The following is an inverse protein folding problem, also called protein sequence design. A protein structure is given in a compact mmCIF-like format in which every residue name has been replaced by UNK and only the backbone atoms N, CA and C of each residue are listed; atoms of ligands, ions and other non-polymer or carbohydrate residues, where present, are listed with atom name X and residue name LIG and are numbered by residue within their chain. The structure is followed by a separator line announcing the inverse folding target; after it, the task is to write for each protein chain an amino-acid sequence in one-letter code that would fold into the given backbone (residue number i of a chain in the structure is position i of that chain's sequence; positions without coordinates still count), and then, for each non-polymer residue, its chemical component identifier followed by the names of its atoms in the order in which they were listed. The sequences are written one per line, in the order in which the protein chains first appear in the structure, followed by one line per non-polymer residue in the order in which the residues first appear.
data_IF_970759090080
#
_entry.id   IF_970759090080
#
_cell.length_a   1.000
_cell.length_b   1.000
_cell.length_c   1.000
_cell.angle_alpha   90.00
_cell.angle_beta   90.00
_cell.angle_gamma   90.00
#
_symmetry.space_group_name_H-M   'P 1'
#
loop_
_entity.id
_entity.type
_entity.pdbx_description
1 polymer ?
#
# COMPACT_ATOMS: atom_id res chain seq x y z
N UNK A 1 7.18 31.85 -2.31
CA UNK A 1 7.10 30.34 -2.34
C UNK A 1 6.83 29.91 -1.24
N UNK A 2 5.73 29.65 -0.66
CA UNK A 2 5.27 29.18 0.72
C UNK A 2 5.95 27.98 1.37
N UNK A 3 7.04 28.09 2.70
CA UNK A 3 7.62 27.04 3.35
C UNK A 3 6.67 25.69 4.20
N UNK A 4 6.72 25.07 3.88
CA UNK A 4 6.18 24.07 5.31
C UNK A 4 6.93 22.81 5.70
N UNK A 5 7.00 22.30 6.54
CA UNK A 5 7.49 21.02 7.19
C UNK A 5 6.25 20.31 7.73
N UNK A 6 6.55 19.02 7.43
CA UNK A 6 5.63 17.44 7.66
C UNK A 6 6.50 16.24 7.23
N UNK A 7 5.92 15.54 8.53
CA UNK A 7 6.37 14.21 7.98
C UNK A 7 6.03 13.54 7.04
N UNK A 8 6.91 12.61 6.32
CA UNK A 8 6.33 11.78 5.23
C UNK A 8 7.09 10.48 5.02
N UNK A 9 6.52 9.66 4.49
CA UNK A 9 6.98 8.05 3.95
C UNK A 9 7.33 8.36 2.53
N UNK A 10 8.57 7.66 2.29
CA UNK A 10 9.44 8.26 0.55
C UNK A 10 8.96 6.49 0.28
N UNK A 11 7.38 6.81 -0.16
CA UNK A 11 7.20 5.65 -1.57
C UNK A 11 7.66 5.23 -2.59
N UNK A 12 8.71 6.31 -3.11
CA UNK A 12 9.22 6.13 -4.19
C UNK A 12 10.31 7.33 -5.14
N UNK A 13 11.32 7.05 -5.32
CA UNK A 13 13.04 7.62 -5.36
C UNK A 13 12.89 7.63 -7.27
N UNK A 14 12.94 8.18 -8.28
CA UNK A 14 13.73 8.17 -9.56
C UNK A 14 14.40 9.25 -9.49
N UNK A 15 15.49 8.68 -10.63
CA UNK A 15 16.10 9.36 -10.90
C UNK A 15 15.86 10.46 -12.27
N UNK A 16 15.97 11.87 -11.68
CA UNK A 16 15.38 13.07 -12.38
C UNK A 16 16.68 13.33 -13.53
N UNK A 17 18.02 13.67 -12.84
CA UNK A 17 19.14 14.34 -13.14
C UNK A 17 20.36 13.72 -12.78
N UNK A 18 21.27 13.83 -13.42
CA UNK A 18 22.68 13.45 -12.76
C UNK A 18 22.86 13.70 -11.31
N UNK A 19 22.35 15.02 -10.51
CA UNK A 19 22.33 14.97 -9.23
C UNK A 19 21.27 14.56 -9.02
N UNK A 20 19.80 14.73 -9.21
CA UNK A 20 18.65 15.18 -8.62
C UNK A 20 17.98 13.41 -8.74
N UNK A 21 17.02 13.81 -7.33
CA UNK A 21 15.68 12.74 -7.96
C UNK A 21 14.61 12.96 -7.30
N UNK A 22 13.09 13.06 -8.51
CA UNK A 22 11.79 13.06 -7.89
C UNK A 22 11.39 11.73 -6.90
N UNK A 23 10.61 12.07 -5.64
CA UNK A 23 10.33 11.58 -4.51
C UNK A 23 8.65 11.75 -4.56
N UNK A 24 8.34 10.46 -4.70
CA UNK A 24 6.97 10.16 -3.93
C UNK A 24 6.62 10.42 -2.54
N UNK A 25 6.23 11.25 -2.00
CA UNK A 25 5.66 11.07 -0.43
C UNK A 25 4.90 10.87 -0.01
N UNK A 26 3.84 10.05 0.98
CA UNK A 26 2.54 10.00 1.79
C UNK A 26 2.90 11.05 2.98
N UNK A 27 2.74 11.88 2.93
CA UNK A 27 2.64 13.02 3.84
C UNK A 27 1.66 12.93 4.89
N UNK A 28 2.10 13.33 6.27
CA UNK A 28 0.81 13.11 7.39
C UNK A 28 -0.08 14.19 6.81
N UNK A 29 0.04 15.34 6.70
CA UNK A 29 -0.74 16.28 6.63
C UNK A 29 -1.31 16.99 5.26
N UNK A 30 -0.43 16.67 4.55
CA UNK A 30 -1.21 16.86 2.94
C UNK A 30 -1.04 15.86 1.68
N UNK A 31 -1.12 14.61 2.49
CA UNK A 31 -1.48 13.18 1.61
C UNK A 31 -0.34 12.84 0.49
N UNK A 32 -0.50 12.62 -0.53
CA UNK A 32 0.36 12.22 -1.84
C UNK A 32 1.15 13.20 -2.05
N UNK A 33 2.43 13.43 -2.25
CA UNK A 33 3.67 15.00 -2.71
C UNK A 33 4.68 14.22 -2.96
N UNK A 34 4.67 14.93 -4.73
CA UNK A 34 5.53 14.86 -5.17
C UNK A 34 6.50 15.94 -4.95
N UNK A 35 7.85 15.85 -4.90
CA UNK A 35 8.91 16.71 -4.70
C UNK A 35 10.63 16.16 -5.40
N UNK A 36 10.64 17.41 -5.40
CA UNK A 36 12.66 16.97 -6.25
C UNK A 36 13.62 17.19 -4.74
N UNK A 37 14.24 16.78 -4.79
CA UNK A 37 15.62 16.21 -4.20
C UNK A 37 16.90 16.73 -4.74
N UNK A 38 17.03 18.03 -4.94
CA UNK A 38 18.53 18.62 -6.11
C UNK A 38 19.83 18.14 -4.73
N UNK A 39 20.53 18.15 -5.85
CA UNK A 39 22.22 17.05 -5.29
C UNK A 39 22.09 16.05 -4.35
N UNK A 40 20.71 15.20 -4.62
CA UNK A 40 20.43 14.36 -3.61
C UNK A 40 22.01 13.20 -3.64
N UNK A 41 22.11 13.19 -4.48
CA UNK A 41 22.97 11.95 -5.87
C UNK A 41 24.85 12.44 -5.88
N UNK A 42 24.91 13.91 -4.74
CA UNK A 42 25.95 14.48 -5.03
C UNK A 42 26.85 13.40 -3.92
N UNK A 43 28.36 13.24 -4.00
CA UNK A 43 29.02 12.75 -2.81
C UNK A 43 29.01 13.70 -1.48
N UNK A 44 28.76 14.73 -1.44
CA UNK A 44 28.61 15.66 -0.04
C UNK A 44 27.23 15.68 -0.18
N UNK A 45 26.18 14.65 -0.33
CA UNK A 45 24.90 15.48 -0.95
C UNK A 45 24.55 15.66 0.80
N UNK A 46 23.84 16.90 1.23
CA UNK A 46 22.87 17.36 2.53
C UNK A 46 22.02 15.88 2.91
N UNK A 47 21.57 15.34 1.76
CA UNK A 47 20.51 14.08 2.50
C UNK A 47 20.93 12.91 2.86
N UNK A 48 22.01 12.45 2.46
CA UNK A 48 22.79 11.18 2.73
C UNK A 48 21.43 10.11 2.31
N UNK A 49 21.57 9.18 2.94
CA UNK A 49 20.71 8.45 3.03
C UNK A 49 19.30 8.19 3.24
N UNK A 50 18.89 9.53 3.65
CA UNK A 50 17.72 10.06 4.61
C UNK A 50 16.57 10.32 3.51
N UNK A 51 16.19 10.45 1.85
CA UNK A 51 15.45 10.24 1.24
C UNK A 51 15.43 8.60 0.53
N UNK A 52 16.25 7.06 1.21
CA UNK A 52 15.49 6.40 0.81
C UNK A 52 14.07 5.82 0.71
N UNK A 53 14.16 4.94 -0.10
CA UNK A 53 12.38 4.26 -0.48
C UNK A 53 11.94 3.59 0.99
N UNK A 54 10.81 3.71 1.20
CA UNK A 54 10.54 3.13 2.56
C UNK A 54 10.66 4.21 3.87
N UNK A 55 11.55 4.81 3.90
CA UNK A 55 11.77 5.98 4.86
C UNK A 55 10.97 6.92 5.03
N UNK A 56 10.72 6.88 6.37
CA UNK A 56 9.99 7.75 7.27
C UNK A 56 10.85 8.91 7.46
N UNK A 57 10.32 10.25 7.24
CA UNK A 57 11.51 11.33 7.84
C UNK A 57 10.78 12.75 7.89
N UNK A 58 11.01 13.50 8.98
CA UNK A 58 10.74 14.92 9.23
C UNK A 58 11.33 16.00 8.26
N UNK A 59 10.81 16.54 7.00
CA UNK A 59 11.47 17.48 6.10
C UNK A 59 10.91 18.64 6.10
N UNK A 60 11.40 19.52 5.62
CA UNK A 60 10.89 20.86 5.04
C UNK A 60 11.26 20.84 3.29
N UNK A 61 10.06 21.87 3.08
CA UNK A 61 9.68 21.67 1.75
C UNK A 61 8.96 23.00 0.91
N UNK A 62 9.59 23.43 -0.31
CA UNK A 62 8.77 24.38 -0.76
C UNK A 62 7.84 23.99 -1.76
N UNK A 63 6.97 24.99 -1.91
CA UNK A 63 5.26 24.68 -2.98
C UNK A 63 6.26 24.99 -4.13
N UNK A 64 6.03 23.89 -4.68
CA UNK A 64 6.18 24.39 -6.50
C UNK A 64 5.19 24.49 -7.58
N UNK A 65 5.37 24.80 -8.64
CA UNK A 65 3.84 24.73 -9.66
C UNK A 65 3.33 23.77 -10.20
N UNK A 66 4.51 22.06 -9.89
CA UNK A 66 4.40 21.10 -10.27
C UNK A 66 4.89 20.37 -9.52
N UNK A 67 6.17 20.38 -8.82
CA UNK A 67 7.02 19.58 -7.67
C UNK A 67 7.40 20.16 -6.99
N UNK A 68 7.06 20.14 -5.68
CA UNK A 68 7.53 20.97 -4.60
C UNK A 68 9.15 20.38 -4.09
N UNK A 69 9.59 21.19 -3.49
CA UNK A 69 11.48 21.50 -3.32
C UNK A 69 12.05 20.94 -1.69
N UNK A 70 12.23 19.94 -1.51
CA UNK A 70 12.74 19.56 -0.60
C UNK A 70 13.85 20.20 0.01
N UNK A 71 13.99 21.18 0.77
CA UNK A 71 15.14 21.82 1.63
C UNK A 71 15.61 20.98 2.53
N UNK A 72 15.57 20.27 3.60
CA UNK A 72 15.63 19.60 4.85
C UNK A 72 15.48 18.19 4.51
N UNK A 73 15.83 17.49 5.36
CA UNK A 73 15.01 16.21 5.95
C UNK A 73 16.23 15.47 6.80
N UNK A 74 15.10 14.80 7.83
CA UNK A 74 15.97 14.13 8.99
C UNK A 74 15.18 12.78 9.20
N UNK A 75 15.91 12.22 8.82
CA UNK A 75 15.06 10.37 8.93
C UNK A 75 14.60 10.28 10.34
N UNK A 76 13.59 10.05 10.99
CA UNK A 76 12.69 9.51 11.83
C UNK A 76 12.89 7.82 12.43
N UNK A 77 12.76 7.34 11.02
CA UNK A 77 12.65 5.61 10.95
C UNK A 77 13.00 5.37 9.45
N UNK A 78 14.46 4.67 9.12
CA UNK A 78 14.93 4.18 7.96
C UNK A 78 14.04 2.83 7.65
N UNK A 79 13.63 1.89 8.68
CA UNK A 79 12.97 0.72 8.16
C UNK A 79 14.04 -0.25 6.94
N UNK A 80 15.28 -0.10 7.59
CA UNK A 80 16.50 -0.76 6.47
C UNK A 80 16.77 -2.47 6.39
N UNK A 81 15.99 -2.85 7.61
CA UNK A 81 15.89 -4.31 7.74
C UNK A 81 14.64 -4.78 6.19
N UNK A 82 13.94 -3.85 6.05
CA UNK A 82 12.79 -4.01 5.30
C UNK A 82 13.85 -3.90 3.86
N UNK A 83 14.51 -3.12 4.08
CA UNK A 83 14.88 -2.85 2.34
C UNK A 83 15.88 -3.89 1.95
N UNK A 84 16.54 -4.58 3.06
CA UNK A 84 17.85 -5.44 2.92
C UNK A 84 17.34 -6.84 2.52
N UNK A 85 16.01 -7.42 3.23
CA UNK A 85 15.48 -8.82 2.87
C UNK A 85 14.47 -8.65 1.49
N UNK A 86 14.68 -9.68 0.96
CA UNK A 86 14.18 -9.75 -0.38
C UNK A 86 12.52 -9.50 -0.49
N UNK A 87 12.22 -10.59 0.67
CA UNK A 87 10.24 -11.05 0.57
C UNK A 87 9.70 -9.61 1.39
N UNK A 88 10.54 -8.84 2.12
CA UNK A 88 10.11 -7.89 2.95
C UNK A 88 10.07 -6.73 2.51
N UNK A 89 11.17 -6.13 1.09
CA UNK A 89 10.90 -5.27 0.01
C UNK A 89 9.76 -5.34 -0.39
N UNK A 90 9.49 -7.20 -1.48
CA UNK A 90 8.75 -7.02 -2.03
C UNK A 90 7.07 -6.50 -1.71
N UNK A 91 6.84 -7.36 -0.35
CA UNK A 91 5.76 -6.81 0.50
C UNK A 91 5.24 -5.38 0.52
N UNK A 92 6.31 -4.92 1.08
CA UNK A 92 6.41 -3.08 1.44
C UNK A 92 6.47 -2.66 -0.13
N UNK A 93 6.90 -3.21 -1.32
CA UNK A 93 6.47 -2.69 -2.52
C UNK A 93 5.13 -2.81 -3.04
N UNK A 94 4.77 -3.80 -2.59
CA UNK A 94 3.23 -4.41 -2.67
C UNK A 94 1.94 -3.24 -1.99
N UNK A 95 2.19 -3.17 -0.66
CA UNK A 95 1.53 -1.82 0.56
C UNK A 95 1.85 -1.03 -0.07
N UNK A 96 2.68 -0.32 -0.43
CA UNK A 96 3.15 1.45 -1.36
C UNK A 96 2.55 1.17 -2.46
N UNK A 97 2.09 0.24 -3.63
CA UNK A 97 1.57 0.22 -4.58
C UNK A 97 0.25 0.24 -4.28
N UNK A 98 -0.38 -0.50 -3.37
CA UNK A 98 -1.33 -0.54 -3.04
C UNK A 98 -1.97 1.71 -2.29
N UNK A 99 -1.06 2.22 -1.60
CA UNK A 99 -1.44 3.32 -1.06
C UNK A 99 -1.66 4.47 -2.20
N UNK A 100 -0.73 4.42 -2.89
CA UNK A 100 -0.71 4.96 -4.03
C UNK A 100 -1.47 5.11 -5.61
N UNK A 101 -2.11 3.53 -5.14
CA UNK A 101 -3.63 3.07 -5.87
C UNK A 101 -4.68 4.24 -5.34
N UNK A 102 -4.76 3.77 -4.08
CA UNK A 102 -6.13 4.31 -3.52
C UNK A 102 -5.92 5.99 -3.05
N UNK A 103 -4.86 6.81 -2.99
CA UNK A 103 -4.52 7.97 -1.96
C UNK A 103 -4.61 9.32 -2.99
N UNK A 104 -5.83 9.04 -4.81
CA UNK A 104 -5.43 9.91 -5.49
C UNK A 104 -6.39 11.27 -5.52
N UNK A 105 -6.33 11.93 -4.02
CA UNK A 105 -6.59 13.19 -3.67
C UNK A 105 -5.23 14.06 -3.12
N UNK A 106 -6.03 15.29 -3.60
CA UNK A 106 -5.07 16.30 -2.30
C UNK A 106 -5.01 16.24 -1.19
N UNK A 107 -6.23 15.14 -0.51
CA UNK A 107 -6.76 15.24 0.97
C UNK A 107 -5.46 14.31 1.58
N UNK A 108 -5.23 15.04 3.09
CA UNK A 108 -4.40 14.46 3.41
C UNK A 108 -4.86 13.64 4.48
N UNK A 109 -4.93 12.35 4.65
CA UNK A 109 -5.42 11.56 5.55
C UNK A 109 -4.66 10.78 6.69
N UNK A 110 -4.19 11.36 7.84
CA UNK A 110 -3.66 10.82 8.85
C UNK A 110 -3.50 9.36 9.19
N UNK A 111 -4.79 8.88 9.10
CA UNK A 111 -5.31 7.55 9.13
C UNK A 111 -4.61 6.46 8.24
N UNK A 112 -4.33 6.81 7.12
CA UNK A 112 -3.65 6.31 5.98
C UNK A 112 -2.02 6.34 6.08
N UNK A 113 -1.34 7.20 6.36
CA UNK A 113 0.00 7.31 7.13
C UNK A 113 0.28 6.29 8.14
N UNK A 114 -0.40 6.70 9.19
CA UNK A 114 -0.67 5.46 10.23
C UNK A 114 -0.68 4.41 10.02
N UNK A 115 -1.24 3.82 9.47
CA UNK A 115 -1.70 2.47 8.51
C UNK A 115 -0.47 2.56 7.81
N UNK A 116 0.35 3.01 6.86
CA UNK A 116 1.41 2.29 6.28
C UNK A 116 2.58 2.44 7.06
N UNK A 117 3.00 3.59 8.00
CA UNK A 117 3.77 3.40 9.20
C UNK A 117 3.77 2.28 10.26
N UNK A 118 2.37 1.89 10.51
CA UNK A 118 2.45 0.51 11.49
C UNK A 118 2.61 -0.58 10.70
N UNK A 119 2.07 -0.98 9.20
CA UNK A 119 2.92 -1.96 8.46
C UNK A 119 3.62 -2.09 8.14
N UNK A 120 4.58 -0.92 8.04
CA UNK A 120 6.05 -0.84 7.94
C UNK A 120 6.79 -1.73 9.37
N UNK A 121 6.47 -1.25 9.92
CA UNK A 121 6.88 -1.33 11.51
C UNK A 121 6.69 -2.65 11.90
N UNK A 122 5.40 -3.35 11.59
CA UNK A 122 5.30 -4.74 11.91
C UNK A 122 6.04 -5.38 10.88
N UNK A 123 5.73 -5.12 10.07
CA UNK A 123 7.00 -5.78 8.68
C UNK A 123 8.86 -5.89 8.91
N UNK A 124 9.30 -4.69 10.08
CA UNK A 124 10.04 -4.89 10.41
C UNK A 124 10.96 -5.68 11.29
N UNK A 125 9.72 -5.58 12.06
CA UNK A 125 10.17 -6.83 13.09
C UNK A 125 9.80 -8.32 12.90
N UNK A 126 8.78 -8.57 12.23
CA UNK A 126 8.03 -10.06 12.10
C UNK A 126 8.79 -11.13 11.27
N UNK A 127 9.09 -12.60 11.66
CA UNK A 127 9.67 -13.26 11.30
C UNK A 127 8.80 -13.98 9.92
N UNK A 128 7.53 -13.63 9.69
CA UNK A 128 7.27 -14.32 9.05
C UNK A 128 5.64 -13.70 8.97
N UNK A 129 4.93 -14.46 7.69
CA UNK A 129 3.43 -13.67 7.47
C UNK A 129 3.65 -12.11 6.97
N UNK A 130 3.98 -12.18 5.90
CA UNK A 130 4.45 -10.51 5.11
C UNK A 130 3.36 -10.47 4.56
N UNK A 131 3.04 -11.66 4.01
CA UNK A 131 1.69 -11.14 3.03
C UNK A 131 0.14 -11.34 3.94
N UNK A 132 0.39 -11.13 4.83
CA UNK A 132 -0.71 -11.36 5.50
C UNK A 132 -0.74 -9.74 6.09
N UNK A 133 0.70 -8.95 6.27
CA UNK A 133 0.79 -7.87 6.69
C UNK A 133 0.05 -6.89 5.41
N UNK A 134 0.58 -6.96 4.05
CA UNK A 134 0.06 -6.62 2.92
C UNK A 134 -1.33 -6.28 3.08
N UNK A 135 -2.36 -7.79 3.41
CA UNK A 135 -3.33 -8.14 2.89
C UNK A 135 -3.95 -6.79 3.52
N UNK A 136 -3.45 -7.25 5.35
CA UNK A 136 -4.18 -6.61 6.22
C UNK A 136 -4.21 -5.42 5.91
N UNK A 137 -3.22 -4.40 5.35
CA UNK A 137 -3.14 -3.12 4.92
C UNK A 137 -3.74 -3.12 3.97
N UNK A 138 -4.09 -3.57 3.30
CA UNK A 138 -5.05 -3.75 1.86
C UNK A 138 -6.49 -3.46 1.81
N UNK A 139 -6.96 -4.47 2.56
CA UNK A 139 -8.11 -4.40 2.92
C UNK A 139 -8.52 -3.27 4.45
N UNK A 140 -7.98 -2.86 5.02
CA UNK A 140 -7.86 -1.45 5.80
C UNK A 140 -7.81 -0.11 5.19
N UNK A 141 -6.81 -0.70 4.35
CA UNK A 141 -6.67 1.31 2.93
C UNK A 141 -8.16 1.68 2.63
N UNK A 142 -8.44 -0.03 1.84
CA UNK A 142 -9.88 0.10 1.20
C UNK A 142 -10.69 0.78 1.67
N UNK A 143 -11.02 0.32 3.02
CA UNK A 143 -12.10 1.24 4.01
C UNK A 143 -11.90 2.24 4.36
N UNK A 144 -11.16 2.82 4.56
CA UNK A 144 -10.20 3.84 4.49
C UNK A 144 -11.15 5.12 3.52
N UNK A 145 -10.22 4.44 2.28
CA UNK A 145 -11.08 5.17 0.60
C UNK A 145 -12.68 5.11 0.57
N UNK A 146 -13.47 4.53 1.44
CA UNK A 146 -14.83 4.58 1.02
C UNK A 146 -15.43 3.37 0.76
N UNK A 147 -14.48 2.12 0.25
CA UNK A 147 -14.75 0.74 -0.90
C UNK A 147 -14.82 -0.31 0.55
N UNK A 148 -15.44 0.00 1.29
CA UNK A 148 -15.40 -1.31 2.27
C UNK A 148 -15.47 -3.00 1.67
N UNK A 149 -14.80 -3.86 1.59
CA UNK A 149 -15.68 -5.16 0.93
C UNK A 149 -16.74 -5.38 1.74
N UNK A 150 -17.54 -6.23 1.28
CA UNK A 150 -19.71 -6.71 1.46
C UNK A 150 -18.67 -8.52 2.16
N UNK A 151 -19.00 -8.80 3.02
CA UNK A 151 -18.45 -9.84 3.25
C UNK A 151 -19.12 -11.03 3.82
N UNK A 152 -20.52 -10.19 4.33
CA UNK A 152 -21.06 -11.03 5.14
C UNK A 152 -22.95 -11.13 4.69
N UNK A 153 -23.35 -10.73 3.24
CA UNK A 153 -24.44 -11.13 2.54
C UNK A 153 -23.92 -10.88 1.31
N UNK A 154 -24.27 -12.10 0.25
CA UNK A 154 -24.07 -12.56 -1.00
C UNK A 154 -24.84 -11.24 -1.62
N UNK A 155 -23.48 -10.21 -2.77
CA UNK A 155 -23.91 -8.84 -3.60
C UNK A 155 -25.36 -8.59 -4.21
N UNK A 156 -25.81 -9.43 -4.62
CA UNK A 156 -26.81 -10.34 -5.43
C UNK A 156 -28.26 -10.37 -5.03
N UNK A 157 -28.73 -11.28 -4.25
CA UNK A 157 -29.39 -12.08 -3.52
C UNK A 157 -29.55 -11.64 -2.23
N UNK A 158 -28.86 -11.14 -1.33
CA UNK A 158 -28.49 -10.82 0.31
C UNK A 158 -28.83 -12.50 0.98
N UNK A 159 -28.42 -13.24 0.35
CA UNK A 159 -28.25 -14.94 1.12
C UNK A 159 -26.90 -14.77 1.90
N UNK A 160 -27.22 -14.30 3.18
CA UNK A 160 -26.12 -14.81 4.42
C UNK A 160 -24.94 -15.82 4.00
N UNK A 161 -23.85 -15.57 3.84
CA UNK A 161 -22.85 -16.18 3.59
C UNK A 161 -22.31 -17.23 3.97
N UNK A 162 -22.76 -17.42 5.79
CA UNK A 162 -22.43 -18.02 6.49
C UNK A 162 -23.15 -19.48 6.35
N UNK A 163 -24.48 -19.02 5.62
CA UNK A 163 -25.28 -20.29 5.30
C UNK A 163 -24.96 -20.68 3.55
N UNK A 164 -24.43 -19.79 3.08
CA UNK A 164 -24.18 -20.21 1.82
C UNK A 164 -23.55 -21.75 1.61
N UNK A 165 -23.44 -22.46 0.67
CA UNK A 165 -23.12 -23.27 -0.38
C UNK A 165 -21.89 -23.31 -0.52
N UNK A 166 -20.50 -23.66 -0.46
CA UNK A 166 -19.02 -23.62 -1.04
C UNK A 166 -19.49 -23.95 -2.48
N UNK A 167 -18.94 -23.53 -3.57
CA UNK A 167 -18.06 -22.35 -3.49
C UNK A 167 -18.04 -20.96 -3.52
N UNK A 168 -18.11 -20.15 -2.83
CA UNK A 168 -18.29 -18.87 -2.72
C UNK A 168 -17.54 -18.26 -4.08
N UNK A 169 -17.81 -17.05 -4.53
CA UNK A 169 -16.58 -16.22 -5.15
C UNK A 169 -16.32 -14.34 -4.71
N UNK A 170 -15.71 -13.69 -5.06
CA UNK A 170 -15.41 -12.57 -5.44
C UNK A 170 -15.53 -11.76 -6.88
N UNK A 171 -15.98 -10.93 -6.32
CA UNK A 171 -16.33 -9.90 -7.16
C UNK A 171 -15.62 -8.64 -6.97
N UNK A 172 -14.54 -8.56 -7.66
CA UNK A 172 -14.04 -7.51 -7.24
C UNK A 172 -13.99 -5.68 -7.71
N UNK A 173 -14.74 -5.79 -9.35
CA UNK A 173 -15.42 -4.56 -9.49
C UNK A 173 -16.76 -3.74 -8.23
N UNK A 174 -17.78 -5.04 -8.02
CA UNK A 174 -18.42 -5.10 -7.39
C UNK A 174 -18.22 -4.79 -5.56
N UNK A 175 -16.49 -4.97 -5.32
CA UNK A 175 -16.79 -4.83 -3.92
C UNK A 175 -16.97 -6.00 -2.98
N UNK A 176 -17.34 -7.35 -3.01
CA UNK A 176 -18.14 -7.93 -2.27
C UNK A 176 -17.79 -9.39 -2.76
N UNK A 177 -18.66 -10.41 -1.82
CA UNK A 177 -18.59 -11.99 -2.17
C UNK A 177 -20.09 -11.87 -2.87
N UNK A 178 -20.23 -13.40 -3.54
CA UNK A 178 -21.04 -13.65 -4.48
C UNK A 178 -21.22 -15.27 -4.16
N UNK A 179 -22.44 -15.63 -3.37
CA UNK A 179 -22.99 -17.06 -3.45
C UNK A 179 -22.83 -17.81 -4.46
N UNK A 180 -22.84 -19.44 -4.75
CA UNK A 180 -22.27 -20.43 -5.81
C UNK A 180 -23.79 -19.50 -6.88
N UNK A 181 -24.90 -19.80 -6.29
CA UNK A 181 -25.97 -19.56 -7.33
C UNK A 181 -25.56 -17.91 -8.42
N UNK A 182 -25.35 -17.06 -7.57
CA UNK A 182 -25.02 -15.54 -8.34
C UNK A 182 -23.11 -15.49 -8.70
N UNK A 183 -23.17 -16.81 -9.01
CA UNK A 183 -21.71 -16.53 -9.41
C UNK A 183 -21.63 -15.89 -10.74
N UNK A 184 -22.42 -15.95 -11.42
CA UNK A 184 -22.33 -15.46 -13.52
C UNK A 184 -22.85 -14.06 -13.36
N UNK A 185 -23.32 -13.65 -12.09
CA UNK A 185 -24.10 -11.62 -12.08
C UNK A 185 -23.13 -11.00 -12.48
N UNK A 186 -21.73 -11.30 -12.08
CA UNK A 186 -20.35 -10.33 -12.75
C UNK A 186 -19.41 -10.88 -13.68
N UNK A 187 -18.70 -10.40 -14.32
CA UNK A 187 -17.73 -11.11 -15.50
C UNK A 187 -16.95 -11.24 -14.53
N UNK A 188 -16.15 -10.51 -13.70
CA UNK A 188 -15.14 -10.47 -13.25
C UNK A 188 -15.04 -11.16 -11.90
N UNK A 189 -16.21 -12.21 -11.30
CA UNK A 189 -16.21 -12.48 -10.07
C UNK A 189 -14.79 -14.23 -10.52
N UNK A 190 -14.17 -14.43 -9.18
CA UNK A 190 -13.76 -15.83 -9.44
C UNK A 190 -13.83 -16.87 -7.87
N UNK A 191 -13.66 -17.63 -8.00
CA UNK A 191 -14.10 -18.76 -6.45
C UNK A 191 -13.04 -18.39 -5.31
N UNK A 192 -13.32 -18.48 -4.61
CA UNK A 192 -12.80 -18.24 -2.96
C UNK A 192 -11.82 -19.64 -2.62
N UNK A 193 -10.88 -19.68 -1.88
CA UNK A 193 -10.63 -20.77 -1.54
C UNK A 193 -11.08 -21.11 -0.28
N UNK A 194 -11.46 -22.31 0.66
CA UNK A 194 -12.08 -22.62 1.72
C UNK A 194 -11.24 -21.64 3.09
N UNK A 195 -12.00 -21.28 4.04
CA UNK A 195 -11.38 -20.34 4.73
C UNK A 195 -11.08 -18.95 4.44
N UNK A 196 -10.64 -18.42 3.50
CA UNK A 196 -10.43 -17.40 2.56
C UNK A 196 -11.93 -16.07 3.51
N UNK A 197 -12.96 -16.18 3.14
CA UNK A 197 -13.93 -15.08 3.72
C UNK A 197 -13.57 -15.20 4.99
N UNK A 198 -13.40 -15.90 6.07
CA UNK A 198 -13.23 -15.47 7.57
C UNK A 198 -11.93 -14.83 7.58
N UNK A 199 -10.55 -14.85 6.72
CA UNK A 199 -9.52 -14.54 7.00
C UNK A 199 -9.85 -12.87 6.69
N UNK A 200 -10.37 -12.63 5.59
CA UNK A 200 -10.57 -11.65 5.26
C UNK A 200 -11.60 -10.97 6.19
N UNK A 201 -12.45 -11.19 7.02
CA UNK A 201 -13.29 -10.52 8.14
C UNK A 201 -12.48 -10.39 9.20
N UNK A 202 -11.44 -11.48 9.48
CA UNK A 202 -10.50 -11.04 10.61
C UNK A 202 -9.83 -10.12 9.79
N UNK A 203 -9.18 -10.12 8.62
CA UNK A 203 -8.60 -8.68 8.90
C UNK A 203 -8.61 -7.68 8.97
N UNK A 204 -10.49 -7.58 8.62
CA UNK A 204 -11.35 -6.42 8.85
C UNK A 204 -11.42 -6.07 10.46
N UNK A 205 -10.79 -6.97 11.52
CA UNK A 205 -11.66 -6.44 12.28
C UNK A 205 -10.56 -6.53 13.30
N UNK A 206 -9.44 -7.07 13.51
CA UNK A 206 -7.72 -6.55 13.80
C UNK A 206 -7.11 -5.92 13.18
N UNK A 207 -6.14 -5.13 13.76
CA UNK A 207 -5.31 -4.22 13.43
C UNK A 207 -4.08 -4.69 12.87
N UNK A 208 -3.19 -3.68 11.79
CA UNK A 208 -2.53 -4.47 11.33
C UNK A 208 -1.23 -4.71 12.02
N UNK A 209 -1.11 -4.43 13.01
CA UNK A 209 0.19 -4.56 14.16
C UNK A 209 -0.09 -5.99 14.31
N UNK A 210 -0.74 -7.02 14.58
CA UNK A 210 -1.32 -7.64 15.12
C UNK A 210 -2.33 -8.47 14.20
N UNK A 211 -2.10 -8.64 13.26
CA UNK A 211 -2.86 -9.59 12.16
C UNK A 211 -3.05 -11.07 12.50
N UNK A 212 -3.84 -11.73 12.21
CA UNK A 212 -4.38 -13.06 12.86
C UNK A 212 -3.60 -13.94 11.89
N UNK A 213 -3.55 -15.18 11.77
CA UNK A 213 -2.95 -16.64 11.36
C UNK A 213 -4.52 -16.38 10.55
N UNK A 214 -4.41 -16.73 9.03
CA UNK A 214 -4.88 -16.58 7.76
C UNK A 214 -6.03 -18.09 8.01
N UNK A 215 -6.74 -18.01 8.08
CA UNK A 215 -7.16 -19.85 8.38
C UNK A 215 -7.44 -20.68 6.78
N UNK A 216 -7.59 -19.37 5.91
CA UNK A 216 -7.55 -19.80 3.91
C UNK A 216 -5.90 -19.72 3.50
N UNK A 217 -5.63 -19.62 1.95
CA UNK A 217 -4.53 -20.11 1.65
C UNK A 217 -3.99 -18.32 1.59
N UNK A 218 -2.76 -18.54 2.07
CA UNK A 218 -2.79 -16.66 2.10
C UNK A 218 -2.60 -16.29 0.59
N UNK A 219 -2.16 -17.21 -0.35
CA UNK A 219 -1.67 -16.57 -1.81
C UNK A 219 -3.18 -16.27 -2.35
N UNK A 220 -4.34 -16.91 -1.93
CA UNK A 220 -5.80 -16.83 -2.69
C UNK A 220 -6.38 -15.31 -1.35
N UNK A 221 -6.53 -14.96 -0.54
CA UNK A 221 -6.99 -13.91 0.19
C UNK A 221 -5.71 -12.57 -0.13
N UNK A 222 -4.75 -12.81 -0.46
CA UNK A 222 -3.27 -11.72 -1.04
C UNK A 222 -4.46 -11.39 -2.51
N UNK A 223 -4.51 -12.45 -3.57
CA UNK A 223 -4.98 -11.92 -4.33
C UNK A 223 -6.61 -11.33 -4.55
N UNK A 224 -7.27 -11.74 -3.58
CA UNK A 224 -8.28 -11.13 -3.18
C UNK A 224 -8.48 -9.69 -3.25
N UNK A 225 -7.56 -9.21 -2.51
CA UNK A 225 -7.39 -7.79 -1.71
C UNK A 225 -6.54 -7.15 -2.50
N UNK A 226 -5.77 -7.94 -3.63
CA UNK A 226 -5.00 -7.05 -4.59
C UNK A 226 -5.92 -6.49 -5.66
N UNK A 227 -6.88 -7.60 -5.93
CA UNK A 227 -7.99 -7.27 -7.07
C UNK A 227 -8.78 -6.24 -6.85
N UNK A 228 -9.78 -6.76 -5.46
CA UNK A 228 -10.24 -5.12 -4.92
C UNK A 228 -9.56 -3.36 -4.79
N UNK A 229 -8.33 -4.23 -4.40
CA UNK A 229 -7.80 -2.27 -4.72
C UNK A 229 -7.72 -1.96 -5.98
N UNK A 230 -7.01 -2.62 -6.83
CA UNK A 230 -6.96 -2.75 -8.46
C UNK A 230 -8.51 -2.53 -9.63
N UNK A 231 -9.26 -2.55 -8.90
CA UNK A 231 -10.80 -2.72 -8.82
C UNK A 231 -11.17 -1.43 -8.89
N UNK A 232 -10.76 -0.96 -7.62
CA UNK A 232 -11.55 0.43 -6.98
C UNK A 232 -9.68 2.18 -6.92
N UNK A 233 -9.00 1.26 -8.25
CA UNK A 233 -7.73 2.26 -8.80
C UNK A 233 -7.88 2.78 -9.73
N UNK A 234 -9.02 3.29 -10.41
CA UNK A 234 -8.94 3.05 -12.58
C UNK A 234 -7.82 4.02 -12.87
N UNK A 235 -6.89 3.24 -13.50
CA UNK A 235 -5.70 3.95 -14.33
C UNK A 235 -4.80 4.09 -13.39
N UNK A 236 -4.78 3.20 -12.54
CA UNK A 236 -3.29 3.39 -11.77
C UNK A 236 -2.69 1.40 -11.53
N UNK A 237 -1.59 1.26 -11.50
CA UNK A 237 -1.23 0.17 -11.31
C UNK A 237 -0.56 -0.30 -10.06
N UNK A 238 -0.97 -1.61 -9.61
CA UNK A 238 0.39 -1.83 -8.35
C UNK A 238 1.29 -2.12 -8.49
N UNK A 239 1.78 -1.74 -9.73
CA UNK A 239 3.44 -1.44 -9.62
C UNK A 239 4.16 -0.81 -8.57
N UNK A 240 4.83 -1.55 -7.97
CA UNK A 240 5.58 -1.08 -6.93
C UNK A 240 6.87 -0.22 -7.55
N UNK A 241 7.85 0.28 -6.77
CA UNK A 241 8.91 0.95 -7.14
C UNK A 241 10.11 0.07 -8.29
N UNK A 242 10.00 0.65 -9.52
CA UNK A 242 10.85 0.01 -10.37
C UNK A 242 12.14 0.00 -10.18
N UNK A 243 13.09 -1.11 -9.17
CA UNK A 243 14.07 -1.63 -9.37
C UNK A 243 15.01 -0.82 -10.40
N UNK A 244 15.50 0.05 -9.94
CA UNK A 244 16.58 0.63 -10.90
C UNK A 244 17.52 -0.68 -11.07
N UNK A 245 17.25 -0.69 -12.48
CA UNK A 245 18.19 -1.75 -12.65
C UNK A 245 19.53 -1.94 -12.29
N UNK A 246 20.55 -2.31 -11.67
CA UNK A 246 21.65 -2.51 -11.49
C UNK A 246 22.02 -2.74 -13.28
N UNK A 247 22.54 -1.72 -13.79
CA UNK A 247 23.47 -1.74 -15.00
C UNK A 247 24.77 -3.08 -14.99
N UNK A 248 23.86 -4.48 -15.16
CA UNK A 248 25.02 -5.06 -16.07
C UNK A 248 26.25 -4.38 -16.70
N UNK A 249 27.17 -3.97 -15.78
CA UNK A 249 28.41 -3.83 -17.21
C UNK A 249 29.08 -4.71 -17.45
N UNK A 250 29.00 -5.05 -18.97
CA UNK A 250 29.65 -5.94 -19.85
C UNK A 250 31.40 -5.50 -19.21
#
# INVERSE_FOLDING_TARGET
MAVYKSKGIVLRSIRYSEADRILDLYTRDAGLVSAIAKGIRRTKSRFGARLEPLSCVDFVAYHGRTLDTVTQAETLRSFHGVREDLARFETAAGMVGSVRALSGGDEADRRVFNLLYNALDTLETCEAGFETIEAALGVKLSILAGYAPQLDVCLVCGTDLDAAPEPLHFAPDHGGVLCRECRSATGDAFPLAPGTLESLRALVENPVRSAPDLKGPKDNVLRVVRAHVLAHAPGKSLVGPQLASAGRRA
#
